data_IF_204956857341
#
_entry.id   IF_204956857341
#
_cell.length_a   1.000
_cell.length_b   1.000
_cell.length_c   1.000
_cell.angle_alpha   90.00
_cell.angle_beta   90.00
_cell.angle_gamma   90.00
#
_symmetry.space_group_name_H-M   'P 1'
#
loop_
_entity.id
_entity.type
_entity.pdbx_description
1 polymer ?
#
# COMPACT_ATOMS: atom_id res chain seq x y z
N UNK A 1 -8.66 1.57 11.88
CA UNK A 1 -6.92 1.74 12.18
C UNK A 1 -6.24 3.06 10.95
N UNK A 2 -6.48 2.40 9.85
CA UNK A 2 -5.49 2.96 8.86
C UNK A 2 -6.78 4.16 8.73
N UNK A 3 -7.52 4.43 9.05
CA UNK A 3 -8.48 5.61 8.80
C UNK A 3 -8.23 6.59 9.59
N UNK A 4 -7.92 6.38 10.52
CA UNK A 4 -7.18 7.23 11.65
C UNK A 4 -5.88 8.12 11.01
N UNK A 5 -5.33 8.13 10.41
CA UNK A 5 -3.84 8.29 9.75
C UNK A 5 -3.94 8.79 8.38
N UNK A 6 -4.93 8.12 7.39
CA UNK A 6 -5.37 8.40 6.13
C UNK A 6 -6.12 9.21 5.85
N UNK A 7 -6.76 9.34 6.10
CA UNK A 7 -8.62 10.37 5.86
C UNK A 7 -8.28 11.53 6.63
N UNK A 8 -8.93 12.84 6.09
CA UNK A 8 -9.23 13.87 6.71
C UNK A 8 -10.45 14.28 7.07
N UNK A 9 -10.52 14.78 8.26
CA UNK A 9 -12.09 14.91 8.52
C UNK A 9 -13.13 15.63 7.62
N UNK A 10 -12.40 16.40 6.31
CA UNK A 10 -13.39 16.91 5.60
C UNK A 10 -13.47 15.67 4.50
N UNK A 11 -13.12 14.79 4.13
CA UNK A 11 -13.63 13.63 3.73
C UNK A 11 -14.80 12.73 4.14
N UNK A 12 -14.13 12.30 5.43
CA UNK A 12 -15.25 11.67 6.08
C UNK A 12 -16.51 12.11 6.17
N UNK A 13 -16.57 14.02 6.06
CA UNK A 13 -17.84 14.80 6.25
C UNK A 13 -18.67 14.76 5.37
N UNK A 14 -18.06 14.54 4.06
CA UNK A 14 -18.72 14.98 2.76
C UNK A 14 -19.31 13.49 2.60
N UNK A 15 -18.65 12.37 2.57
CA UNK A 15 -18.43 10.92 2.66
C UNK A 15 -17.42 10.49 1.76
N UNK A 16 -16.42 9.24 2.41
CA UNK A 16 -15.53 8.96 1.17
C UNK A 16 -15.12 7.49 1.90
N UNK A 17 -14.85 6.40 0.81
CA UNK A 17 -14.80 4.88 0.92
C UNK A 17 -13.43 4.71 1.30
N UNK A 18 -12.52 4.31 2.11
CA UNK A 18 -11.37 3.83 1.98
C UNK A 18 -11.28 2.05 2.11
N UNK A 19 -10.16 1.55 1.38
CA UNK A 19 -10.07 0.34 0.76
C UNK A 19 -8.60 0.54 1.12
N UNK A 20 -8.31 -0.38 2.68
CA UNK A 20 -7.08 -0.89 2.77
C UNK A 20 -6.78 -2.62 2.23
N UNK A 21 -5.75 -2.56 1.16
CA UNK A 21 -5.53 -3.51 0.46
C UNK A 21 -3.99 -4.35 1.02
N UNK A 22 -4.16 -5.39 1.93
CA UNK A 22 -3.32 -5.90 2.43
C UNK A 22 -2.65 -7.06 1.57
N UNK A 23 -1.81 -7.64 2.32
CA UNK A 23 -1.73 -9.40 1.56
C UNK A 23 -3.14 -9.83 1.47
N UNK A 24 -3.50 -10.53 2.39
CA UNK A 24 -4.78 -11.36 2.09
C UNK A 24 -5.97 -11.14 1.83
N UNK A 25 -6.64 -9.94 2.36
CA UNK A 25 -7.26 -9.25 2.64
C UNK A 25 -7.73 -7.58 2.05
N UNK A 26 -8.79 -7.49 1.44
CA UNK A 26 -9.04 -5.67 1.45
C UNK A 26 -10.29 -5.50 2.56
N UNK A 27 -9.94 -4.31 3.35
CA UNK A 27 -10.87 -4.21 4.43
C UNK A 27 -11.60 -3.15 3.46
N UNK A 28 -12.59 -2.62 3.67
CA UNK A 28 -13.38 -1.91 3.62
C UNK A 28 -14.11 -0.84 4.70
N UNK A 29 -14.29 0.68 4.38
CA UNK A 29 -14.78 1.65 5.76
C UNK A 29 -15.27 2.66 4.70
N UNK A 30 -16.35 2.88 5.25
CA UNK A 30 -17.26 3.97 4.28
C UNK A 30 -17.97 4.80 5.27
N UNK A 31 -17.40 6.15 5.18
CA UNK A 31 -17.79 7.32 5.88
C UNK A 31 -18.72 8.08 5.51
N UNK A 32 -20.20 8.74 6.05
CA UNK A 32 -20.79 9.99 5.63
C UNK A 32 -21.27 10.70 7.18
N UNK A 33 -21.43 11.78 6.91
CA UNK A 33 -21.43 13.17 8.09
C UNK A 33 -20.56 12.54 9.08
N UNK A 34 -19.12 12.08 9.01
CA UNK A 34 -17.98 12.09 9.99
C UNK A 34 -17.83 10.41 10.94
N UNK A 35 -19.29 9.96 10.40
CA UNK A 35 -19.31 8.51 11.44
C UNK A 35 -19.03 7.47 10.10
N UNK A 36 -18.99 6.64 10.41
CA UNK A 36 -18.71 5.04 9.45
C UNK A 36 -19.98 4.72 9.82
N UNK A 37 -20.50 4.25 8.26
CA UNK A 37 -21.65 3.50 7.77
C UNK A 37 -21.73 2.19 7.24
N UNK A 38 -20.55 2.32 6.86
CA UNK A 38 -20.05 0.39 6.29
C UNK A 38 -18.87 -0.03 6.67
N UNK A 39 -18.54 -1.21 7.36
CA UNK A 39 -17.05 -1.66 7.59
C UNK A 39 -17.26 -3.36 7.28
N UNK A 40 -16.63 -3.62 6.06
CA UNK A 40 -16.44 -4.97 5.70
C UNK A 40 -14.97 -5.21 5.39
N UNK A 41 -15.29 -6.47 4.83
CA UNK A 41 -13.60 -7.36 3.77
C UNK A 41 -14.64 -8.21 3.12
N UNK A 42 -13.37 -7.85 1.93
CA UNK A 42 -13.10 -9.52 0.99
C UNK A 42 -11.87 -10.26 1.15
N UNK A 43 -11.81 -11.59 0.94
CA UNK A 43 -10.83 -11.79 1.02
C UNK A 43 -10.13 -12.08 -0.09
N UNK A 44 -9.79 -11.12 -0.77
CA UNK A 44 -8.33 -10.83 -1.76
C UNK A 44 -7.67 -9.71 -1.52
N UNK A 45 -5.95 -9.70 -1.77
CA UNK A 45 -5.24 -8.70 -1.71
C UNK A 45 -3.82 -9.12 -2.42
N UNK A 46 -3.01 -8.44 -2.02
CA UNK A 46 -1.72 -8.41 -3.22
C UNK A 46 -1.35 -10.06 -3.14
N UNK A 47 -1.72 -10.84 -2.37
CA UNK A 47 -1.01 -12.53 -2.46
C UNK A 47 -1.69 -13.21 -3.53
N UNK A 48 -3.02 -12.90 -4.23
CA UNK A 48 -3.65 -13.21 -5.22
C UNK A 48 -2.98 -12.66 -6.37
N UNK A 49 -2.95 -11.50 -6.45
CA UNK A 49 -2.14 -10.80 -7.69
C UNK A 49 -0.72 -11.56 -7.66
N UNK A 50 0.14 -11.43 -6.52
CA UNK A 50 1.49 -12.32 -6.65
C UNK A 50 1.30 -13.91 -7.17
N UNK A 51 0.15 -14.70 -6.98
CA UNK A 51 -0.25 -15.90 -7.57
C UNK A 51 -0.46 -16.20 -8.89
N UNK A 52 -1.12 -15.22 -9.12
CA UNK A 52 -1.65 -14.86 -10.65
C UNK A 52 0.00 -14.62 -11.42
N UNK A 53 0.28 -13.61 -11.12
CA UNK A 53 1.65 -13.40 -11.43
C UNK A 53 2.73 -14.52 -11.94
N UNK A 54 3.04 -15.51 -10.53
CA UNK A 54 3.36 -16.95 -10.57
C UNK A 54 3.13 -17.62 -11.43
N UNK A 55 1.90 -17.76 -11.82
CA UNK A 55 1.79 -18.73 -12.87
C UNK A 55 1.28 -18.47 -14.37
N UNK A 56 0.96 -16.50 -14.72
CA UNK A 56 0.95 -16.49 -15.92
C UNK A 56 2.77 -15.71 -16.07
N UNK A 57 3.64 -15.50 -15.32
CA UNK A 57 4.59 -15.34 -16.16
C UNK A 57 5.94 -16.80 -15.69
N UNK A 58 5.33 -17.86 -15.32
CA UNK A 58 5.61 -19.22 -14.93
C UNK A 58 7.21 -19.17 -13.70
N UNK A 59 7.00 -17.90 -12.63
CA UNK A 59 7.96 -17.98 -12.01
C UNK A 59 7.57 -18.36 -9.91
N UNK A 60 8.47 -18.74 -9.66
CA UNK A 60 8.02 -19.36 -7.84
C UNK A 60 7.62 -17.90 -7.51
N UNK A 61 6.65 -17.90 -5.80
CA UNK A 61 5.89 -17.11 -5.63
C UNK A 61 6.93 -16.10 -4.84
N UNK A 62 7.88 -16.37 -4.72
CA UNK A 62 9.20 -15.63 -4.28
C UNK A 62 9.57 -14.32 -5.68
N UNK A 63 9.74 -14.75 -6.55
CA UNK A 63 9.97 -14.54 -7.75
C UNK A 63 9.08 -13.02 -7.91
N UNK A 64 7.54 -14.05 -8.41
CA UNK A 64 6.26 -12.73 -8.20
C UNK A 64 6.54 -11.72 -7.89
N UNK A 65 6.66 -11.91 -6.27
CA UNK A 65 6.27 -11.00 -5.55
C UNK A 65 7.04 -9.73 -5.93
N UNK A 66 8.42 -9.93 -6.42
CA UNK A 66 9.95 -8.98 -6.29
C UNK A 66 8.91 -8.54 -7.84
N UNK A 67 9.16 -9.43 -8.77
CA UNK A 67 8.33 -8.89 -9.94
C UNK A 67 6.90 -7.95 -9.45
N UNK A 68 5.98 -7.79 -8.69
CA UNK A 68 5.05 -7.23 -8.11
C UNK A 68 5.38 -5.67 -7.39
N UNK A 69 6.38 -5.81 -6.46
CA UNK A 69 6.72 -5.25 -6.07
C UNK A 69 7.82 -3.59 -7.16
N UNK A 70 8.26 -4.53 -7.87
CA UNK A 70 9.58 -3.90 -8.61
C UNK A 70 8.46 -3.44 -10.21
N UNK A 71 7.20 -3.98 -9.86
CA UNK A 71 6.78 -3.64 -10.99
C UNK A 71 6.75 -1.79 -12.16
N UNK A 72 6.56 -1.10 -11.29
CA UNK A 72 6.46 0.00 -11.77
C UNK A 72 8.09 0.67 -12.25
N UNK A 73 9.09 -0.48 -11.89
CA UNK A 73 10.59 0.06 -11.90
C UNK A 73 10.60 -0.68 -13.46
N UNK A 74 10.16 -1.88 -13.33
CA UNK A 74 10.04 -2.73 -14.86
C UNK A 74 9.53 -2.17 -15.78
N UNK A 75 8.33 -1.53 -15.87
CA UNK A 75 7.86 -1.26 -16.78
C UNK A 75 8.33 0.02 -17.09
N UNK A 76 9.10 0.65 -16.62
CA UNK A 76 9.91 2.42 -17.08
C UNK A 76 11.08 1.78 -17.64
N UNK A 77 11.69 0.48 -17.27
CA UNK A 77 12.89 -0.13 -17.85
C UNK A 77 14.29 0.54 -16.82
N UNK A 78 13.88 0.83 -15.70
CA UNK A 78 14.45 1.12 -14.61
C UNK A 78 15.32 -0.17 -13.84
N UNK A 79 15.13 -1.36 -14.10
CA UNK A 79 15.47 -2.23 -13.19
C UNK A 79 16.82 -2.55 -13.69
N UNK A 80 18.16 -1.80 -13.25
CA UNK A 80 19.62 -1.72 -13.33
C UNK A 80 19.91 -3.51 -13.55
N UNK A 81 20.66 -3.47 -15.16
CA UNK A 81 21.52 -4.74 -15.04
C UNK A 81 22.62 -4.35 -14.47
N UNK A 82 22.52 -5.76 -13.22
CA UNK A 82 24.12 -6.34 -12.43
C UNK A 82 24.83 -6.05 -13.43
N UNK A 83 25.77 -4.88 -13.58
CA UNK A 83 26.50 -4.64 -14.36
C UNK A 83 27.77 -5.92 -13.53
N UNK A 84 28.20 -6.56 -13.85
CA UNK A 84 29.02 -7.74 -13.51
C UNK A 84 30.06 -6.60 -14.28
N UNK A 85 31.29 -6.46 -13.00
CA UNK A 85 32.40 -6.56 -13.55
C UNK A 85 33.62 -6.29 -14.84
N UNK A 86 32.87 -5.04 -15.63
CA UNK A 86 33.36 -4.20 -16.40
C UNK A 86 34.53 -3.48 -16.45
N UNK A 87 35.92 -4.41 -16.36
CA UNK A 87 36.91 -2.99 -15.86
C UNK A 87 37.27 -2.61 -17.42
N UNK A 88 36.36 -2.13 -18.18
CA UNK A 88 36.67 -1.04 -18.88
C UNK A 88 37.00 -0.08 -18.50
N UNK A 89 37.62 1.19 -18.87
CA UNK A 89 37.95 2.12 -18.31
C UNK A 89 36.84 3.06 -19.34
N UNK A 90 36.45 4.51 -18.42
CA UNK A 90 35.10 4.89 -18.75
C UNK A 90 35.31 5.68 -20.15
N UNK A 91 36.59 6.11 -20.56
CA UNK A 91 37.06 6.52 -22.05
C UNK A 91 36.85 5.93 -23.30
N UNK A 92 36.87 4.08 -22.54
CA UNK A 92 36.96 2.92 -24.27
C UNK A 92 34.87 3.41 -24.30
N UNK A 93 33.85 3.30 -22.96
CA UNK A 93 32.60 3.56 -23.81
C UNK A 93 32.09 4.61 -25.22
N UNK A 94 31.74 3.50 -25.82
CA UNK A 94 31.09 4.47 -26.90
C UNK A 94 29.95 4.89 -26.58
N UNK A 95 29.75 5.70 -27.08
CA UNK A 95 28.24 6.54 -26.12
C UNK A 95 27.47 5.65 -26.98
N UNK A 96 26.87 4.35 -26.76
CA UNK A 96 25.61 4.21 -27.06
C UNK A 96 24.46 5.01 -27.62
N UNK A 97 24.31 5.24 -28.64
CA UNK A 97 23.02 5.72 -29.00
C UNK A 97 21.25 5.61 -28.66
N UNK A 98 20.68 6.23 -27.80
CA UNK A 98 19.54 6.17 -27.11
C UNK A 98 19.08 5.74 -28.60
N UNK A 99 18.85 3.66 -28.64
CA UNK A 99 17.72 3.19 -29.41
C UNK A 99 16.74 2.96 -28.40
N UNK A 100 16.19 4.36 -28.96
CA UNK A 100 14.64 3.87 -28.93
C UNK A 100 13.65 3.28 -29.49
N UNK A 101 13.95 1.76 -29.56
CA UNK A 101 13.03 0.70 -30.19
C UNK A 101 11.61 1.04 -29.92
N UNK A 102 10.84 1.25 -30.12
CA UNK A 102 9.58 0.99 -30.52
C UNK A 102 9.34 -0.21 -30.76
N UNK A 103 9.73 -1.45 -30.24
CA UNK A 103 8.77 -2.72 -30.74
C UNK A 103 7.74 -3.60 -29.93
N UNK A 104 6.30 -3.68 -30.73
CA UNK A 104 5.73 -4.48 -30.07
C UNK A 104 6.44 -5.48 -29.52
N UNK A 105 5.44 -5.42 -28.00
CA UNK A 105 6.09 -6.76 -27.50
C UNK A 105 7.33 -6.51 -26.83
N UNK A 106 6.89 -5.45 -25.37
CA UNK A 106 7.71 -4.74 -24.66
C UNK A 106 8.68 -5.84 -23.67
N UNK A 107 9.54 -6.64 -24.09
CA UNK A 107 9.95 -7.18 -22.81
C UNK A 107 10.60 -6.29 -21.94
N UNK A 108 10.94 -6.56 -20.37
CA UNK A 108 11.65 -5.82 -19.57
C UNK A 108 12.70 -6.91 -18.77
N UNK A 109 13.71 -6.51 -19.10
CA UNK A 109 14.80 -7.11 -18.00
C UNK A 109 14.50 -7.43 -16.43
N UNK A 110 14.42 -8.53 -16.07
CA UNK A 110 14.30 -8.99 -14.57
C UNK A 110 15.50 -9.03 -13.63
N UNK A 111 16.57 -9.45 -14.34
CA UNK A 111 17.96 -9.92 -13.98
C UNK A 111 18.59 -9.48 -12.60
N UNK A 112 18.49 -7.48 -12.26
CA UNK A 112 18.71 -7.24 -11.58
C UNK A 112 17.92 -7.34 -10.46
N UNK A 113 16.77 -7.31 -10.20
CA UNK A 113 16.16 -8.12 -9.33
C UNK A 113 16.47 -9.97 -8.71
N UNK A 114 17.49 -10.33 -8.83
CA UNK A 114 17.88 -11.47 -8.65
C UNK A 114 16.59 -12.63 -8.87
N UNK A 115 16.33 -12.72 -9.77
CA UNK A 115 15.25 -13.82 -10.49
C UNK A 115 15.95 -14.81 -11.38
N UNK A 116 16.53 -16.01 -11.28
CA UNK A 116 16.91 -16.94 -11.54
C UNK A 116 15.88 -17.97 -12.67
N UNK A 117 14.81 -17.64 -12.64
CA UNK A 117 13.78 -18.71 -13.94
C UNK A 117 13.41 -18.28 -15.18
N UNK A 118 13.84 -16.25 -14.94
CA UNK A 118 13.96 -15.93 -15.96
C UNK A 118 14.52 -14.65 -16.36
N UNK A 119 15.22 -14.02 -17.50
CA UNK A 119 16.10 -12.76 -18.00
C UNK A 119 15.09 -11.66 -17.59
N UNK A 120 14.00 -11.99 -19.24
CA UNK A 120 13.11 -10.85 -18.84
C UNK A 120 11.42 -11.25 -18.78
N UNK A 121 10.88 -10.29 -18.58
CA UNK A 121 9.25 -10.12 -18.28
C UNK A 121 8.41 -9.20 -19.38
N UNK A 122 7.33 -10.15 -20.29
CA UNK A 122 5.98 -9.08 -21.05
C UNK A 122 5.59 -8.31 -19.88
N UNK A 123 6.21 -6.56 -20.49
CA UNK A 123 5.34 -5.90 -19.76
C UNK A 123 4.07 -6.08 -19.90
N UNK A 124 3.47 -6.21 -21.35
CA UNK A 124 1.86 -6.38 -21.31
C UNK A 124 1.37 -7.27 -20.53
N UNK A 125 2.30 -8.50 -20.48
CA UNK A 125 1.52 -9.81 -19.88
C UNK A 125 1.46 -9.75 -17.91
N UNK A 126 2.24 -8.78 -17.98
CA UNK A 126 2.69 -8.15 -16.28
C UNK A 126 1.26 -7.24 -16.33
N UNK A 127 1.22 -6.23 -17.14
CA UNK A 127 0.29 -4.97 -16.48
C UNK A 127 -1.25 -5.94 -16.64
N UNK A 128 -1.58 -6.69 -17.68
CA UNK A 128 -2.46 -7.48 -17.66
C UNK A 128 -3.36 -8.23 -16.98
N UNK A 129 -2.23 -9.11 -16.48
CA UNK A 129 -2.57 -10.00 -15.27
C UNK A 129 -2.96 -8.95 -13.88
N UNK A 130 -2.15 -7.84 -13.84
CA UNK A 130 -2.24 -6.76 -12.37
C UNK A 130 -3.71 -6.73 -12.54
N UNK A 131 -3.82 -6.03 -13.70
CA UNK A 131 -5.19 -5.40 -13.82
C UNK A 131 -6.50 -6.33 -13.64
N UNK A 132 -6.24 -7.28 -14.27
CA UNK A 132 -7.39 -8.48 -14.29
C UNK A 132 -7.79 -8.57 -12.78
N UNK A 133 -6.70 -8.81 -12.07
CA UNK A 133 -6.82 -9.05 -10.30
C UNK A 133 -7.02 -7.88 -9.50
N UNK A 134 -6.38 -6.61 -10.06
CA UNK A 134 -7.38 -5.26 -9.27
C UNK A 134 -9.09 -5.71 -9.65
N UNK A 135 -9.33 -5.13 -10.88
CA UNK A 135 -10.56 -5.28 -11.65
C UNK A 135 -11.51 -6.43 -10.52
N UNK A 136 -10.95 -7.45 -10.05
CA UNK A 136 -11.95 -8.27 -9.61
C UNK A 136 -12.23 -8.02 -8.14
N UNK A 137 -10.49 -7.79 -7.60
CA UNK A 137 -10.62 -7.16 -6.15
C UNK A 137 -11.78 -6.09 -5.97
N UNK A 138 -11.80 -5.15 -6.95
CA UNK A 138 -12.46 -3.73 -6.49
C UNK A 138 -13.83 -4.55 -7.06
N UNK A 139 -14.29 -5.20 -7.82
CA UNK A 139 -15.94 -5.48 -8.39
C UNK A 139 -16.29 -6.31 -7.20
N UNK A 140 -15.56 -7.61 -6.97
CA UNK A 140 -15.98 -7.81 -5.21
C UNK A 140 -16.29 -6.80 -4.08
N UNK A 141 -15.30 -6.09 -4.17
CA UNK A 141 -15.78 -4.99 -2.80
C UNK A 141 -17.11 -4.26 -3.21
N UNK A 142 -17.26 -3.72 -4.49
CA UNK A 142 -19.04 -2.82 -4.96
C UNK A 142 -19.44 -4.21 -4.76
N UNK A 143 -19.53 -5.10 -5.20
CA UNK A 143 -20.61 -6.49 -4.85
C UNK A 143 -20.96 -6.30 -3.35
N UNK A 144 -20.00 -6.43 -2.32
CA UNK A 144 -20.05 -6.59 -0.71
C UNK A 144 -20.78 -5.46 -0.40
N UNK A 145 -20.35 -4.26 -1.26
CA UNK A 145 -20.94 -2.88 -0.42
C UNK A 145 -22.17 -2.64 -0.63
N UNK A 146 -22.18 -2.97 -2.36
CA UNK A 146 -24.47 -2.80 -2.99
C UNK A 146 -25.25 -3.74 -2.09
N UNK A 147 -24.33 -5.54 -2.02
CA UNK A 147 -25.53 -6.29 -1.20
C UNK A 147 -25.79 -5.93 0.57
N UNK A 148 -24.99 -5.01 0.99
CA UNK A 148 -25.53 -4.37 2.05
C UNK A 148 -26.37 -3.23 2.15
N UNK A 149 -26.48 -2.88 0.98
CA UNK A 149 -27.34 -1.29 1.14
C UNK A 149 -26.76 0.12 0.82
N UNK A 150 -25.34 -0.33 0.70
CA UNK A 150 -24.70 0.98 0.44
C UNK A 150 -24.10 1.33 -1.16
N UNK A 151 -23.45 2.70 -0.61
CA UNK A 151 -23.01 2.35 -2.32
C UNK A 151 -21.19 2.86 -2.05
N UNK A 152 -20.22 2.55 -2.83
CA UNK A 152 -19.33 2.80 -2.88
C UNK A 152 -18.42 4.00 -3.90
N UNK A 153 -19.41 4.20 -4.64
CA UNK A 153 -19.20 5.97 -5.53
C UNK A 153 -19.90 6.39 -3.96
N UNK A 154 -18.79 7.12 -3.22
CA UNK A 154 -18.97 8.84 -2.32
C UNK A 154 -18.71 9.76 -2.97
N UNK A 155 -19.13 10.65 -2.72
CA UNK A 155 -19.15 12.09 -3.11
C UNK A 155 -17.65 12.28 -3.19
N UNK A 156 -16.46 12.12 -1.59
CA UNK A 156 -15.18 12.64 -1.53
C UNK A 156 -14.51 11.76 -2.66
N UNK A 157 -15.05 10.67 -3.15
CA UNK A 157 -14.46 9.20 -3.79
C UNK A 157 -13.53 7.82 -3.31
N UNK A 158 -13.04 7.59 -3.42
CA UNK A 158 -12.43 6.28 -2.90
C UNK A 158 -10.90 6.83 -2.61
N UNK A 159 -10.62 6.16 -1.57
CA UNK A 159 -8.91 6.47 -1.18
C UNK A 159 -8.37 5.10 -0.69
N UNK A 160 -7.13 4.82 -0.98
CA UNK A 160 -6.99 3.63 -1.55
C UNK A 160 -5.65 3.50 -0.71
N UNK A 161 -5.34 2.14 0.51
CA UNK A 161 -3.91 2.48 1.03
C UNK A 161 -3.77 0.89 1.24
N UNK A 162 -2.37 0.79 2.02
CA UNK A 162 -1.65 -0.58 2.40
C UNK A 162 -0.82 -0.98 1.43
N UNK A 163 -0.04 -1.74 1.70
CA UNK A 163 1.33 -2.38 0.72
C UNK A 163 0.39 -2.45 -0.29
N UNK A 164 -0.79 -2.74 -1.41
CA UNK A 164 -0.65 -3.33 -2.32
C UNK A 164 -1.38 -2.20 -3.20
N UNK A 165 -1.56 -0.77 -2.46
CA UNK A 165 -1.49 0.75 -3.00
C UNK A 165 -0.86 0.88 -3.79
N UNK A 166 0.41 0.22 -3.71
CA UNK A 166 1.51 1.28 -4.55
C UNK A 166 1.52 0.59 -5.83
N UNK A 167 0.79 -0.26 -6.17
CA UNK A 167 0.71 -0.91 -7.68
C UNK A 167 0.26 -0.08 -8.45
N UNK A 168 1.63 -0.12 -9.62
CA UNK A 168 1.03 0.95 -10.81
C UNK A 168 -0.25 0.83 -11.44
N UNK A 169 -0.98 1.96 -11.52
CA UNK A 169 -2.61 2.08 -12.25
C UNK A 169 -3.42 1.61 -11.26
N UNK A 170 -3.31 1.47 -10.10
CA UNK A 170 -4.25 1.06 -9.10
C UNK A 170 -5.41 1.35 -9.06
N UNK A 171 -5.44 3.53 -9.28
CA UNK A 171 -6.81 4.57 -8.90
C UNK A 171 -7.30 4.55 -10.21
N UNK A 172 -6.51 4.34 -11.73
CA UNK A 172 -7.09 4.20 -12.72
C UNK A 172 -8.14 3.04 -12.75
N UNK A 173 -7.45 1.95 -12.20
CA UNK A 173 -8.39 0.67 -12.20
C UNK A 173 -10.08 0.47 -11.45
N UNK A 174 -9.35 1.38 -10.44
CA UNK A 174 -10.49 1.75 -9.11
C UNK A 174 -11.52 2.61 -9.80
N UNK A 175 -10.84 4.06 -10.39
CA UNK A 175 -12.02 4.92 -11.23
C UNK A 175 -12.74 4.31 -11.87
N UNK A 176 -11.69 3.11 -13.18
CA UNK A 176 -12.78 2.74 -13.64
C UNK A 176 -14.15 2.07 -13.27
N UNK A 177 -13.89 0.91 -12.11
CA UNK A 177 -14.73 -0.08 -11.47
C UNK A 177 -15.68 0.97 -10.67
N UNK A 178 -15.21 1.93 -10.15
CA UNK A 178 -15.84 2.52 -9.16
C UNK A 178 -17.01 3.60 -9.83
N UNK A 179 -16.48 4.15 -10.88
CA UNK A 179 -17.30 5.45 -11.71
C UNK A 179 -16.68 6.98 -10.93
N UNK A 180 -15.68 7.08 -9.63
CA UNK A 180 -15.50 8.25 -8.94
C UNK A 180 -13.81 8.27 -8.59
N UNK A 181 -13.44 9.67 -8.47
CA UNK A 181 -11.97 9.66 -8.07
C UNK A 181 -11.15 8.76 -7.90
N UNK A 182 -10.72 8.30 -7.47
CA UNK A 182 -9.61 7.74 -6.75
C UNK A 182 -8.30 8.61 -6.23
N UNK A 183 -7.95 7.98 -4.97
CA UNK A 183 -6.11 8.16 -4.66
C UNK A 183 -5.84 7.49 -4.16
N UNK A 184 -4.34 7.56 -3.91
CA UNK A 184 -3.67 6.58 -2.83
C UNK A 184 -3.55 7.74 -1.50
N UNK A 185 -4.17 6.89 -0.73
CA UNK A 185 -3.83 7.45 0.74
C UNK A 185 -2.23 6.96 1.82
N UNK A 186 -1.75 7.93 1.64
CA UNK A 186 -0.60 8.08 2.67
C UNK A 186 -0.93 8.50 3.84
N UNK A 187 -0.13 7.57 5.02
CA UNK A 187 -0.64 7.79 6.17
C UNK A 187 0.26 9.09 6.68
N UNK A 188 -0.32 10.36 7.56
CA UNK A 188 0.08 11.01 8.42
C UNK A 188 -0.19 11.59 9.65
N UNK A 189 0.83 12.93 9.98
CA UNK A 189 -0.22 12.72 11.76
C UNK A 189 1.40 12.09 12.85
N UNK A 190 2.28 11.62 12.14
CA UNK A 190 3.37 11.59 12.87
C UNK A 190 4.75 12.37 12.30
N UNK A 191 5.84 12.79 13.41
CA UNK A 191 6.99 13.47 12.85
C UNK A 191 8.09 12.67 13.41
N UNK A 192 9.43 13.61 12.93
CA UNK A 192 10.43 12.04 12.84
C UNK A 192 10.76 11.80 11.64
N UNK A 193 10.99 10.09 11.62
CA UNK A 193 11.46 9.46 10.64
C UNK A 193 11.15 9.31 9.82
N UNK A 194 9.76 10.42 8.97
CA UNK A 194 8.84 10.64 8.40
C UNK A 194 9.08 9.76 6.72
N UNK A 195 10.09 9.36 6.80
CA UNK A 195 10.74 9.13 5.43
C UNK A 195 10.26 7.57 5.17
N UNK A 196 10.16 7.12 6.28
CA UNK A 196 10.56 5.65 5.92
C UNK A 196 9.22 5.05 6.50
N UNK A 197 8.18 5.59 7.43
CA UNK A 197 7.02 4.82 7.43
C UNK A 197 5.72 6.00 6.97
N UNK A 198 5.72 6.74 5.72
CA UNK A 198 5.01 7.46 5.43
C UNK A 198 4.66 6.96 3.77
N UNK A 199 4.74 5.35 3.73
CA UNK A 199 4.33 4.22 2.63
C UNK A 199 3.24 3.70 3.45
N UNK A 200 2.10 3.63 1.94
CA UNK A 200 0.41 3.15 3.12
C UNK A 200 0.79 1.82 3.43
N UNK A 201 1.74 1.40 3.72
CA UNK A 201 1.65 -0.07 4.66
C UNK A 201 2.24 0.29 5.82
N UNK A 202 2.58 1.35 5.79
CA UNK A 202 1.99 1.42 7.62
C UNK A 202 1.38 2.40 8.46
N UNK A 203 -0.02 2.48 7.24
CA UNK A 203 -1.14 3.21 7.92
C UNK A 203 -1.42 2.88 8.59
N UNK A 204 -1.78 0.99 8.80
CA UNK A 204 -2.64 1.33 10.42
C UNK A 204 -2.06 1.09 11.44
N UNK A 205 -0.41 1.01 11.36
CA UNK A 205 0.33 1.05 12.68
C UNK A 205 0.36 2.46 13.08
N UNK A 206 0.67 3.59 12.28
CA UNK A 206 0.42 4.83 12.50
C UNK A 206 -1.35 5.11 13.15
N UNK A 207 -2.10 4.59 12.16
CA UNK A 207 -3.56 5.03 12.92
C UNK A 207 -3.61 4.37 14.23
N UNK A 208 -3.13 3.35 14.79
CA UNK A 208 -2.88 2.75 16.29
C UNK A 208 -2.60 3.87 16.94
N UNK A 209 -0.78 4.33 16.52
CA UNK A 209 -0.19 5.12 17.23
C UNK A 209 -1.02 6.57 17.78
N UNK A 210 -1.49 7.08 16.76
CA UNK A 210 -1.92 8.45 16.72
C UNK A 210 -3.68 8.02 17.55
N UNK A 211 -4.34 7.06 17.49
CA UNK A 211 -5.14 6.34 18.40
C UNK A 211 -5.00 6.86 20.20
N UNK A 212 -3.69 6.09 20.52
CA UNK A 212 -3.19 5.96 21.70
C UNK A 212 -2.92 6.93 22.35
N UNK A 213 -2.30 8.12 21.27
CA UNK A 213 -2.10 9.30 21.45
C UNK A 213 -2.95 10.29 21.93
N UNK A 214 -3.99 10.40 21.20
CA UNK A 214 -5.24 11.07 20.99
C UNK A 214 -6.33 10.75 22.89
N UNK A 215 -6.06 9.38 23.02
CA UNK A 215 -6.30 8.86 23.96
C UNK A 215 -6.10 9.33 25.58
N UNK A 216 -4.57 9.75 25.26
CA UNK A 216 -3.79 10.15 26.29
C UNK A 216 -4.45 11.33 26.48
N UNK A 217 -4.47 12.55 25.53
CA UNK A 217 -4.96 13.89 25.96
C UNK A 217 -6.36 14.18 26.31
N UNK A 218 -7.34 12.84 26.13
CA UNK A 218 -8.62 12.86 26.49
C UNK A 218 -8.81 12.50 28.15
N UNK A 219 -7.47 11.88 28.71
CA UNK A 219 -7.55 11.28 29.72
C UNK A 219 -7.06 12.45 30.82
N UNK A 220 -6.71 13.83 30.13
CA UNK A 220 -6.58 15.19 31.48
C UNK A 220 -7.25 16.23 31.82
N UNK A 221 -8.28 15.52 30.92
CA UNK A 221 -9.47 16.64 30.97
C UNK A 221 -10.04 16.13 32.44
N UNK A 222 -9.77 15.15 33.30
CA UNK A 222 -10.67 15.14 34.88
C UNK A 222 -9.25 15.11 35.91
N UNK A 223 -9.61 16.29 36.61
CA UNK A 223 -8.84 16.19 38.27
C UNK A 223 -7.88 16.92 37.78
N UNK A 224 -7.66 18.23 38.45
CA UNK A 224 -6.51 18.69 39.68
C UNK A 224 -5.27 18.49 39.88
N UNK A 225 -4.54 19.69 39.60
CA UNK A 225 -3.55 20.49 40.34
C UNK A 225 -2.42 19.49 41.02
N UNK A 226 -1.09 19.23 40.60
CA UNK A 226 0.04 19.60 41.25
C UNK A 226 1.08 19.31 39.92
N UNK A 227 1.78 19.95 40.13
CA UNK A 227 3.39 20.07 39.89
C UNK A 227 3.74 19.11 38.70
N UNK A 228 3.91 19.06 37.38
CA UNK A 228 5.28 18.63 36.68
C UNK A 228 5.93 18.08 37.22
N UNK A 229 6.69 16.91 36.55
CA UNK A 229 8.16 16.27 36.84
C UNK A 229 8.16 14.87 36.47
N UNK A 230 7.84 14.09 35.68
CA UNK A 230 8.60 12.93 34.92
C UNK A 230 8.18 11.88 34.37
N UNK A 231 8.06 12.46 32.69
CA UNK A 231 8.19 11.92 31.51
C UNK A 231 9.06 11.33 30.98
N UNK A 232 9.37 9.93 31.91
CA UNK A 232 10.15 8.61 31.26
C UNK A 232 10.00 7.64 32.17
N UNK A 233 9.88 7.53 33.56
CA UNK A 233 10.31 6.59 34.28
C UNK A 233 8.93 5.60 33.82
N UNK A 234 7.55 6.77 34.28
CA UNK A 234 5.99 5.64 33.94
C UNK A 234 5.87 4.79 32.97
N UNK A 235 6.67 5.25 31.50
CA UNK A 235 6.55 4.31 30.37
C UNK A 235 7.28 3.08 30.78
N UNK A 236 9.11 3.05 31.21
CA UNK A 236 9.60 2.08 31.81
C UNK A 236 8.46 0.58 32.58
N UNK A 237 8.11 1.26 33.47
CA UNK A 237 7.44 0.31 34.50
C UNK A 237 6.02 -0.37 34.10
N UNK A 238 5.17 0.63 33.01
CA UNK A 238 4.29 -0.53 32.29
C UNK A 238 4.53 -1.35 31.10
N UNK A 239 6.27 -1.12 30.64
CA UNK A 239 6.96 -1.93 29.68
C UNK A 239 7.29 -3.13 30.27
N UNK A 240 7.66 -2.69 31.42
CA UNK A 240 8.22 -3.98 32.38
C UNK A 240 7.41 -4.74 33.31
N UNK A 241 6.36 -4.17 33.50
CA UNK A 241 4.83 -4.67 33.61
C UNK A 241 4.51 -5.90 32.83
N UNK A 242 4.16 -5.42 31.71
CA UNK A 242 3.34 -5.98 30.50
C UNK A 242 4.57 -7.63 30.52
N UNK A 243 6.21 -7.18 29.77
CA UNK A 243 7.43 -8.31 30.34
C UNK A 243 7.26 -9.03 31.05
N UNK A 244 7.13 -8.76 32.01
CA UNK A 244 7.15 -9.50 33.56
C UNK A 244 5.64 -9.88 33.41
N UNK A 245 4.67 -9.87 33.09
CA UNK A 245 3.66 -10.81 32.87
C UNK A 245 3.48 -11.85 31.69
N UNK A 246 4.29 -11.60 30.74
CA UNK A 246 4.14 -12.85 29.37
C UNK A 246 5.37 -13.78 29.64
N UNK A 247 6.38 -13.27 30.78
CA UNK A 247 7.34 -14.90 31.32
C UNK A 247 7.09 -15.78 32.15
N UNK A 248 6.53 -17.01 31.69
CA UNK A 248 6.17 -18.33 32.71
C UNK A 248 6.12 -18.47 34.20
#
# INVERSE_FOLDING_TARGET
>A
ASTLSVLTETEKELGVALLDIGAGTTSISIFHEGAIVFSGCVPLGGLNITSDLAIGLQLSLDEAEKVKVNMSNILDGKVAESKDNDSTPALLRKVDEEKSSTSKGEMASVSGLGITSKEEVSKEMLTKIVEARLEEIFEMVRDTVSKAGFDIATPAGVVITGGSSQLRDITKVAQAVFGVPSRVGYPSGLTGMVEEISDPGYSAVQGLVRHAMDDENDSSGISSGNSLQSGFGGLVNRLTSLLKSLMP
#
